data_IF_190863277625
#
_entry.id   IF_190863277625
#
_cell.length_a   1.000
_cell.length_b   1.000
_cell.length_c   1.000
_cell.angle_alpha   90.00
_cell.angle_beta   90.00
_cell.angle_gamma   90.00
#
_symmetry.space_group_name_H-M   'P 1'
#
loop_
_entity.id
_entity.type
_entity.pdbx_description
1 polymer ?
#
# COMPACT_ATOMS: atom_id res chain seq x y z
N UNK A 1 3.09 24.18 4.50
CA UNK A 1 4.74 23.76 4.71
C UNK A 1 5.31 23.34 3.29
N UNK A 2 4.54 22.83 1.92
CA UNK A 2 5.11 21.89 1.15
C UNK A 2 5.63 23.07 -0.13
N UNK A 3 4.82 24.13 0.01
CA UNK A 3 4.74 25.34 -0.90
C UNK A 3 5.59 26.26 -0.79
N UNK A 4 6.00 26.34 0.75
CA UNK A 4 6.74 27.43 0.77
C UNK A 4 8.60 26.68 0.94
N UNK A 5 8.51 25.67 1.13
CA UNK A 5 10.20 25.05 0.91
C UNK A 5 10.32 24.97 -0.49
N UNK A 6 9.07 24.58 -1.57
CA UNK A 6 9.41 24.65 -2.73
C UNK A 6 9.98 25.79 -3.53
N UNK A 7 9.22 27.03 -3.29
CA UNK A 7 8.94 28.47 -3.18
C UNK A 7 10.69 29.14 -2.89
N UNK A 8 10.99 28.67 -1.57
CA UNK A 8 12.50 28.77 -1.16
C UNK A 8 13.50 28.05 -1.95
N UNK A 9 13.31 27.22 -2.10
CA UNK A 9 14.26 26.12 -3.21
C UNK A 9 14.34 26.96 -4.65
N UNK A 10 13.15 27.58 -5.20
CA UNK A 10 13.52 27.73 -6.22
C UNK A 10 13.59 29.38 -6.35
N UNK A 11 13.86 30.12 -5.08
CA UNK A 11 14.62 31.37 -4.86
C UNK A 11 16.56 30.84 -4.82
N UNK A 12 16.84 29.67 -4.30
CA UNK A 12 17.65 29.42 -4.03
C UNK A 12 18.45 28.38 -5.48
N UNK A 13 17.85 28.54 -6.18
CA UNK A 13 17.81 27.84 -7.85
C UNK A 13 18.45 26.47 -7.33
N UNK A 14 17.90 25.78 -6.25
CA UNK A 14 17.77 24.43 -5.81
C UNK A 14 16.91 23.54 -6.54
N UNK A 15 17.19 22.06 -6.50
CA UNK A 15 15.82 21.46 -7.16
C UNK A 15 14.59 21.66 -6.68
N UNK A 16 13.42 22.01 -7.05
CA UNK A 16 12.16 22.46 -7.01
C UNK A 16 11.04 21.66 -8.00
N UNK A 17 9.93 22.01 -7.68
CA UNK A 17 8.79 21.59 -8.89
C UNK A 17 8.90 22.73 -9.51
N UNK A 18 8.18 22.81 -10.84
CA UNK A 18 7.34 23.94 -11.25
C UNK A 18 6.05 23.00 -10.63
N UNK A 19 5.16 22.42 -11.00
CA UNK A 19 3.95 22.50 -10.39
C UNK A 19 3.86 21.15 -9.01
N UNK A 20 3.66 21.83 -8.35
CA UNK A 20 3.17 20.73 -6.84
C UNK A 20 1.48 20.17 -6.86
N UNK A 21 1.61 19.41 -7.02
CA UNK A 21 -0.03 18.03 -6.83
C UNK A 21 -0.27 18.22 -5.62
N UNK A 22 -1.04 19.39 -5.51
CA UNK A 22 -2.12 19.92 -3.84
C UNK A 22 -2.70 18.47 -3.60
N UNK A 23 -3.03 17.67 -4.27
CA UNK A 23 -3.85 16.49 -3.79
C UNK A 23 -2.84 15.18 -3.18
N UNK A 24 -1.75 15.05 -3.87
CA UNK A 24 -0.88 13.98 -3.58
C UNK A 24 -0.20 14.70 -2.63
N UNK A 25 0.31 15.91 -2.12
CA UNK A 25 0.97 16.40 -0.89
C UNK A 25 0.30 16.21 0.23
N UNK A 26 -1.70 16.37 -0.05
CA UNK A 26 -2.35 16.31 1.13
C UNK A 26 -2.83 14.65 1.05
N UNK A 27 -2.98 14.01 0.08
CA UNK A 27 -3.19 12.27 0.75
C UNK A 27 -1.75 11.39 1.19
N UNK A 28 -0.78 12.49 0.73
CA UNK A 28 0.71 11.81 1.71
C UNK A 28 0.54 12.11 3.46
N UNK A 29 0.24 13.56 3.00
CA UNK A 29 0.20 13.90 4.58
C UNK A 29 -0.96 13.48 5.46
N UNK A 30 -1.68 12.56 5.25
CA UNK A 30 -3.04 12.02 5.76
C UNK A 30 -2.90 10.57 6.18
N UNK A 31 -2.14 10.15 5.16
CA UNK A 31 -2.03 8.57 5.11
C UNK A 31 -0.36 7.95 5.39
N UNK A 32 0.17 9.17 5.65
CA UNK A 32 1.69 8.76 6.19
C UNK A 32 2.39 8.07 7.23
N UNK A 33 1.18 8.00 8.52
CA UNK A 33 1.28 6.63 9.26
C UNK A 33 0.48 5.03 8.89
N UNK A 34 0.38 5.08 7.92
CA UNK A 34 -1.23 4.25 7.63
C UNK A 34 -0.20 2.91 7.13
N UNK A 35 -0.14 2.10 7.55
CA UNK A 35 0.75 0.73 6.97
C UNK A 35 -0.61 -0.34 6.20
N UNK A 36 -0.27 -0.26 4.66
CA UNK A 36 -1.09 -1.09 3.79
C UNK A 36 -0.19 -2.73 3.90
N UNK A 37 -0.78 -3.59 4.10
CA UNK A 37 -0.46 -4.72 3.66
C UNK A 37 0.26 -5.04 2.06
N UNK A 38 -0.53 -4.53 1.31
CA UNK A 38 -0.14 -4.72 -0.05
C UNK A 38 1.11 -3.71 -0.22
N UNK A 39 1.04 -2.76 -0.25
CA UNK A 39 2.08 -1.83 0.20
C UNK A 39 3.46 -1.89 0.63
N UNK A 40 3.46 -2.56 2.04
CA UNK A 40 4.67 -2.99 2.36
C UNK A 40 5.32 -4.35 1.63
N UNK A 41 4.70 -5.60 1.18
CA UNK A 41 4.62 -6.33 0.61
C UNK A 41 5.91 -6.04 -0.54
N UNK A 42 5.20 -5.12 -1.40
CA UNK A 42 5.85 -4.60 -2.40
C UNK A 42 7.03 -3.24 -2.24
N UNK A 43 7.47 -2.72 -1.19
CA UNK A 43 8.63 -2.29 -0.65
C UNK A 43 9.76 -3.17 0.46
N UNK A 44 8.57 -4.62 0.50
CA UNK A 44 9.86 -5.58 1.39
C UNK A 44 10.28 -6.28 0.10
N UNK A 45 9.77 -6.69 -1.10
CA UNK A 45 10.50 -6.97 -2.27
C UNK A 45 11.37 -6.35 -2.73
N UNK A 46 11.41 -4.98 -3.10
CA UNK A 46 12.39 -4.02 -3.04
C UNK A 46 13.68 -3.82 -2.54
N UNK A 47 13.67 -3.90 -0.91
CA UNK A 47 14.36 -4.05 0.32
C UNK A 47 14.90 -5.42 -0.25
N UNK A 48 14.52 -6.51 -0.32
CA UNK A 48 14.63 -7.88 -0.34
C UNK A 48 16.04 -7.59 -1.44
N UNK A 49 15.52 -7.32 -2.68
CA UNK A 49 16.57 -7.17 -3.84
C UNK A 49 17.71 -6.14 -3.63
N UNK A 50 17.35 -5.25 -2.73
CA UNK A 50 19.07 -4.24 -2.47
C UNK A 50 19.43 -5.09 -1.26
N UNK A 51 19.12 -5.85 -0.57
CA UNK A 51 19.75 -6.73 0.11
C UNK A 51 20.92 -7.76 -0.86
N UNK A 52 20.20 -8.32 -1.68
CA UNK A 52 20.76 -9.44 -2.57
C UNK A 52 22.03 -8.84 -3.23
N UNK A 53 21.84 -7.38 -2.81
CA UNK A 53 22.50 -6.71 -4.23
C UNK A 53 24.09 -6.25 -3.41
N UNK A 54 23.99 -6.39 -2.45
CA UNK A 54 25.52 -6.38 -1.59
C UNK A 54 26.55 -7.58 -1.81
N UNK A 55 25.50 -9.13 -2.46
CA UNK A 55 26.55 -9.88 -3.13
C UNK A 55 27.67 -9.76 -4.10
N UNK A 56 27.49 -8.36 -4.51
CA UNK A 56 28.33 -7.59 -5.41
C UNK A 56 27.70 -8.26 -6.97
N UNK A 57 26.95 -8.75 -6.91
CA UNK A 57 26.51 -8.98 -8.51
C UNK A 57 25.31 -8.14 -9.55
N UNK A 58 25.21 -7.36 -8.44
CA UNK A 58 24.14 -6.09 -8.96
C UNK A 58 24.29 -4.51 -8.25
N UNK A 59 24.06 -3.40 -9.29
CA UNK A 59 24.43 -2.16 -8.98
C UNK A 59 23.08 -2.25 -7.48
N UNK A 60 23.54 -1.24 -6.47
CA UNK A 60 22.19 -1.28 -5.53
C UNK A 60 21.76 0.07 -6.01
N UNK A 61 20.34 0.68 -6.50
CA UNK A 61 19.77 1.78 -6.30
C UNK A 61 20.58 3.17 -5.43
N UNK A 62 20.72 3.88 -6.37
CA UNK A 62 21.28 5.31 -6.44
C UNK A 62 20.70 6.75 -5.97
N UNK A 63 19.78 6.23 -6.28
CA UNK A 63 18.42 7.19 -6.76
C UNK A 63 17.14 7.36 -6.23
N UNK A 64 16.50 8.22 -5.46
CA UNK A 64 15.02 8.24 -4.69
C UNK A 64 14.49 7.43 -5.48
N UNK A 65 13.09 6.29 -5.25
CA UNK A 65 12.43 6.01 -4.90
C UNK A 65 10.95 6.38 -4.98
N UNK A 66 10.48 6.79 -5.71
CA UNK A 66 8.85 7.57 -5.43
C UNK A 66 7.64 6.37 -5.61
N UNK A 67 6.73 6.30 -5.13
CA UNK A 67 6.12 5.56 -5.30
C UNK A 67 4.83 5.79 -4.53
N UNK A 68 3.32 5.92 -5.49
CA UNK A 68 2.07 6.19 -4.19
C UNK A 68 0.80 5.14 -5.09
N UNK A 69 0.09 4.70 -4.41
CA UNK A 69 -1.15 4.38 -5.03
C UNK A 69 -2.81 4.72 -4.66
N UNK A 70 -2.24 6.13 -4.90
CA UNK A 70 -3.23 6.90 -4.19
C UNK A 70 -4.68 6.65 -5.05
N UNK A 71 -4.90 6.23 -6.43
CA UNK A 71 -5.63 5.63 -7.80
C UNK A 71 -6.70 4.71 -6.97
N UNK A 72 -6.16 4.37 -5.47
CA UNK A 72 -6.64 3.01 -5.30
C UNK A 72 -7.71 3.89 -4.15
N UNK A 73 -7.64 5.27 -3.88
CA UNK A 73 -8.35 6.22 -2.83
C UNK A 73 -10.21 6.06 -3.39
N UNK A 74 -11.18 5.65 -2.64
CA UNK A 74 -12.57 5.70 -3.04
C UNK A 74 -12.95 7.06 -3.23
N UNK A 75 -13.86 7.57 -3.86
CA UNK A 75 -13.92 8.82 -4.69
C UNK A 75 -15.04 9.12 -3.23
N UNK A 76 -15.32 10.46 -3.28
CA UNK A 76 -15.86 10.96 -2.35
C UNK A 76 -15.98 10.91 -0.74
N UNK A 77 -16.97 10.70 -0.01
CA UNK A 77 -16.98 10.81 1.19
C UNK A 77 -17.05 9.20 2.13
N UNK A 78 -16.31 8.75 2.62
CA UNK A 78 -16.31 7.34 3.27
C UNK A 78 -16.08 7.61 4.87
N UNK A 79 -16.73 6.73 5.26
CA UNK A 79 -16.09 6.77 6.99
C UNK A 79 -15.03 5.83 7.16
N UNK A 80 -14.31 6.59 7.40
CA UNK A 80 -12.48 6.29 8.21
C UNK A 80 -12.66 6.20 9.48
N UNK A 81 -13.60 6.07 10.47
CA UNK A 81 -13.07 6.14 11.83
C UNK A 81 -12.90 4.77 12.06
N UNK A 82 -12.10 4.54 13.03
CA UNK A 82 -11.75 3.77 13.78
C UNK A 82 -12.66 2.67 13.90
N UNK A 83 -12.32 1.71 13.91
CA UNK A 83 -13.48 -0.30 14.61
C UNK A 83 -12.80 -0.43 15.78
N UNK A 84 -11.18 0.45 16.26
CA UNK A 84 -10.30 -0.65 17.16
C UNK A 84 -9.97 -2.18 16.72
N UNK A 85 -9.34 -2.23 15.46
CA UNK A 85 -9.21 -3.73 15.02
C UNK A 85 -8.08 -3.59 14.07
N UNK A 86 -7.16 -4.74 13.95
CA UNK A 86 -6.12 -5.02 13.16
C UNK A 86 -6.18 -4.28 11.81
N UNK A 87 -7.25 -3.85 11.20
CA UNK A 87 -7.57 -2.89 9.82
C UNK A 87 -7.46 -1.81 9.84
N UNK A 88 -7.43 -1.47 11.44
CA UNK A 88 -8.00 0.65 11.30
C UNK A 88 -6.93 1.35 10.12
N UNK A 89 -5.82 0.85 9.85
CA UNK A 89 -4.91 1.95 9.23
C UNK A 89 -5.45 1.62 7.49
N UNK A 90 -6.18 0.29 6.95
CA UNK A 90 -6.57 0.17 5.72
C UNK A 90 -8.19 0.76 5.97
N UNK A 91 -8.59 1.00 7.04
CA UNK A 91 -10.26 1.69 7.39
C UNK A 91 -10.14 3.07 6.88
N UNK A 92 -9.03 3.73 7.54
CA UNK A 92 -8.22 4.88 7.67
C UNK A 92 -7.85 5.39 5.93
N UNK A 93 -7.55 4.47 5.46
CA UNK A 93 -7.18 4.71 3.65
C UNK A 93 -8.68 4.63 3.14
N UNK A 94 -9.16 3.31 3.12
CA UNK A 94 -9.47 3.02 1.92
C UNK A 94 -11.49 3.04 2.81
N UNK A 95 -11.86 3.41 3.88
CA UNK A 95 -13.05 3.34 4.42
C UNK A 95 -14.05 2.27 5.29
N UNK A 96 -14.76 2.57 6.13
CA UNK A 96 -14.88 0.63 6.19
C UNK A 96 -16.06 0.24 5.43
N UNK A 97 -16.35 0.67 4.55
CA UNK A 97 -17.48 0.06 3.50
C UNK A 97 -16.77 -1.26 2.35
N UNK A 98 -15.13 -0.49 2.29
CA UNK A 98 -14.52 -1.36 1.64
C UNK A 98 -14.11 -2.74 2.44
N UNK A 99 -13.79 -2.34 3.81
CA UNK A 99 -13.00 -3.81 4.53
C UNK A 99 -14.16 -3.94 4.80
N UNK A 100 -15.46 -3.97 5.01
CA UNK A 100 -16.80 -4.84 5.48
C UNK A 100 -17.05 -5.55 3.83
N UNK A 101 -16.87 -5.11 2.77
CA UNK A 101 -16.76 -5.84 1.03
C UNK A 101 -15.75 -6.50 1.28
N UNK A 102 -14.82 -6.77 1.68
CA UNK A 102 -13.41 -7.15 1.79
C UNK A 102 -13.54 -8.86 2.62
N UNK A 103 -14.09 -8.27 3.56
CA UNK A 103 -14.35 -9.36 4.83
C UNK A 103 -15.87 -10.28 3.84
N UNK A 104 -16.47 -10.01 3.18
CA UNK A 104 -17.61 -10.66 1.99
C UNK A 104 -17.21 -11.19 1.24
N UNK A 105 -15.32 -10.87 0.63
CA UNK A 105 -15.38 -11.50 -0.98
C UNK A 105 -15.17 -12.89 -1.10
N UNK A 106 -15.77 -13.73 -1.80
CA UNK A 106 -15.62 -15.13 -1.93
C UNK A 106 -14.53 -15.32 -3.44
N UNK A 107 -13.30 -15.56 -3.13
CA UNK A 107 -12.35 -15.89 -3.72
C UNK A 107 -11.76 -17.24 -4.18
N UNK A 108 -11.45 -17.62 -5.06
CA UNK A 108 -11.29 -19.05 -5.99
C UNK A 108 -9.86 -18.75 -5.99
N UNK A 109 -8.55 -19.46 -5.52
CA UNK A 109 -7.11 -19.72 -5.76
C UNK A 109 -6.69 -20.94 -6.23
N UNK A 110 -5.98 -21.15 -7.57
CA UNK A 110 -5.55 -22.20 -7.89
C UNK A 110 -3.88 -21.79 -8.05
N UNK A 111 -3.47 -22.91 -7.11
CA UNK A 111 -2.07 -22.87 -7.14
C UNK A 111 -1.49 -22.62 -5.69
N UNK A 112 -1.21 -23.16 -4.79
CA UNK A 112 -0.75 -22.88 -3.39
C UNK A 112 1.22 -22.85 -3.32
N UNK A 113 1.98 -22.76 -4.33
CA UNK A 113 3.06 -22.38 -4.73
C UNK A 113 3.67 -21.38 -4.05
N UNK A 114 4.95 -21.03 -4.53
CA UNK A 114 5.43 -19.44 -3.99
C UNK A 114 4.62 -18.41 -3.54
N UNK A 115 3.93 -18.09 -4.64
CA UNK A 115 3.20 -16.90 -4.72
C UNK A 115 1.87 -16.98 -4.41
N UNK A 116 1.15 -18.42 -4.05
CA UNK A 116 0.20 -19.00 -3.77
C UNK A 116 -0.01 -18.28 -2.55
N UNK A 117 1.22 -19.58 -1.43
CA UNK A 117 1.26 -18.90 -0.17
C UNK A 117 1.49 -16.96 0.08
N UNK A 118 2.44 -16.87 -0.40
CA UNK A 118 2.44 -14.85 -0.53
C UNK A 118 0.87 -14.02 -0.82
N UNK A 119 -0.24 -14.53 -1.73
CA UNK A 119 -1.12 -14.38 -1.67
C UNK A 119 -2.32 -14.40 -0.71
N UNK A 120 -2.45 -15.71 0.58
CA UNK A 120 -3.53 -16.65 1.19
C UNK A 120 -2.47 -15.51 2.57
N UNK A 121 -1.00 -15.96 2.57
CA UNK A 121 -1.03 -14.94 3.88
C UNK A 121 -0.94 -13.45 3.18
N UNK A 122 -0.88 -12.82 2.65
CA UNK A 122 -1.71 -11.11 2.22
C UNK A 122 -3.18 -11.23 2.63
N UNK A 123 -4.21 -11.90 2.24
CA UNK A 123 -5.62 -11.90 2.16
C UNK A 123 -5.88 -12.15 3.59
N UNK A 124 -5.13 -13.20 4.07
CA UNK A 124 -5.38 -13.36 6.34
C UNK A 124 -5.13 -12.03 6.48
N UNK A 125 -3.81 -11.02 6.46
CA UNK A 125 -3.22 -9.88 6.81
C UNK A 125 -4.31 -8.83 6.62
N UNK A 126 -4.75 -8.52 5.68
CA UNK A 126 -6.15 -7.59 4.83
C UNK A 126 -7.23 -8.05 5.62
N UNK A 127 -7.90 -8.91 5.66
CA UNK A 127 -9.09 -9.71 6.10
C UNK A 127 -9.92 -10.28 5.04
N UNK A 128 -9.45 -10.44 3.86
CA UNK A 128 -10.36 -10.95 2.85
C UNK A 128 -10.85 -12.37 3.20
N UNK A 129 -12.14 -11.67 2.94
CA UNK A 129 -13.22 -13.52 3.06
C UNK A 129 -13.37 -13.20 4.30
N UNK A 130 -12.83 -12.72 5.39
CA UNK A 130 -13.40 -12.99 6.89
C UNK A 130 -14.50 -13.15 7.61
N UNK A 131 -15.12 -12.32 6.72
CA UNK A 131 -16.59 -11.98 7.13
C UNK A 131 -17.54 -13.72 6.96
N UNK A 132 -18.74 -13.77 7.65
CA UNK A 132 -19.89 -14.39 7.95
C UNK A 132 -19.78 -15.20 6.75
N UNK A 133 -19.71 -14.34 5.57
CA UNK A 133 -20.15 -14.55 4.14
C UNK A 133 -19.24 -14.99 3.05
N UNK A 134 -18.00 -14.02 3.42
CA UNK A 134 -16.61 -14.58 2.57
C UNK A 134 -15.73 -15.89 2.87
N UNK A 135 -15.32 -15.95 1.49
CA UNK A 135 -14.33 -17.34 2.03
C UNK A 135 -13.28 -17.16 1.07
N UNK A 136 -11.95 -17.95 1.12
CA UNK A 136 -11.12 -17.38 0.23
C UNK A 136 -11.04 -19.07 0.38
N UNK A 137 -11.29 -20.19 -1.38
CA UNK A 137 -10.85 -21.57 -1.48
C UNK A 137 -9.60 -21.26 -2.38
N UNK A 138 -8.92 -22.30 -1.38
CA UNK A 138 -7.20 -22.91 -2.47
C UNK A 138 -7.63 -23.84 -3.07
N UNK A 139 -6.83 -24.01 -4.05
CA UNK A 139 -6.54 -25.76 -4.39
C UNK A 139 -5.40 -25.89 -5.22
N UNK A 140 -4.41 -27.08 -5.23
CA UNK A 140 -3.33 -27.16 -5.69
C UNK A 140 -3.31 -28.23 -6.00
N UNK A 141 -2.41 -29.14 -7.03
CA UNK A 141 -2.50 -30.43 -7.37
C UNK A 141 -1.09 -31.13 -6.93
N UNK A 142 -0.24 -30.58 -5.98
CA UNK A 142 1.03 -31.20 -5.28
C UNK A 142 0.18 -31.91 -4.15
#
# INVERSE_FOLDING_TARGET
MAKAINEDAKAKEQHFCDELDDMCIRNSAQFASCSLVPQCAFFGGIVAQEIVKYTGKYSPLRQWLHYEIFDILPEGQVNREPMNCRYDDQIKVLGREVQEKLGSVNTFMVGAGALGCEYIKAFALMGLGCGPNGKVHCTDND
#
